data_IF_391596884692
#
_entry.id   IF_391596884692
#
_cell.length_a   1.000
_cell.length_b   1.000
_cell.length_c   1.000
_cell.angle_alpha   90.00
_cell.angle_beta   90.00
_cell.angle_gamma   90.00
#
_symmetry.space_group_name_H-M   'P 1'
#
loop_
_entity.id
_entity.type
_entity.pdbx_description
1 polymer ?
#
# COMPACT_ATOMS: atom_id res chain seq x y z
N UNK A 1 17.00 55.03 9.90
CA UNK A 1 16.52 54.25 8.73
C UNK A 1 16.05 53.16 9.83
N UNK A 2 14.74 53.12 9.09
CA UNK A 2 13.91 51.90 9.66
C UNK A 2 13.91 50.73 8.72
N UNK A 3 14.09 49.95 9.49
CA UNK A 3 13.87 47.91 9.02
C UNK A 3 12.55 47.87 9.00
N UNK A 4 12.30 47.52 7.74
CA UNK A 4 10.97 47.21 7.35
C UNK A 4 11.21 45.31 7.72
N UNK A 5 10.99 45.49 8.85
CA UNK A 5 10.43 43.35 9.07
C UNK A 5 9.44 43.37 8.19
N UNK A 6 9.61 42.41 6.93
CA UNK A 6 8.52 41.71 5.98
C UNK A 6 8.18 40.46 7.15
N UNK A 7 7.36 40.45 8.05
CA UNK A 7 6.45 39.99 8.82
C UNK A 7 6.11 38.41 7.62
N UNK A 8 6.44 37.71 7.30
CA UNK A 8 5.68 36.56 6.12
C UNK A 8 4.63 36.49 7.14
N UNK A 9 3.32 36.03 6.59
CA UNK A 9 1.95 35.71 7.16
C UNK A 9 2.42 34.24 7.13
N UNK A 10 2.42 33.75 8.61
CA UNK A 10 2.57 32.37 9.19
C UNK A 10 1.25 31.56 8.30
N UNK A 11 1.72 30.79 6.82
CA UNK A 11 0.48 30.08 6.39
C UNK A 11 -0.36 29.47 7.46
N UNK A 12 -1.48 29.61 8.13
CA UNK A 12 -1.81 29.02 9.20
C UNK A 12 -2.54 27.06 8.95
N UNK A 13 -1.52 26.57 8.85
CA UNK A 13 -2.07 25.37 8.57
C UNK A 13 -2.49 24.16 9.80
N UNK A 14 -3.11 23.57 9.57
CA UNK A 14 -4.18 22.67 10.38
C UNK A 14 -3.85 21.00 10.04
N UNK A 15 -3.81 19.95 10.98
CA UNK A 15 -3.78 18.92 11.00
C UNK A 15 -5.08 17.96 10.03
N UNK A 16 -4.73 16.84 9.57
CA UNK A 16 -5.54 16.43 8.32
C UNK A 16 -7.18 16.13 9.59
N UNK A 17 -7.33 15.70 10.56
CA UNK A 17 -8.09 15.56 11.11
C UNK A 17 -8.89 17.09 11.15
N UNK A 18 -8.39 17.73 11.56
CA UNK A 18 -9.14 19.43 11.99
C UNK A 18 -9.89 19.69 10.16
N UNK A 19 -8.46 19.21 9.00
CA UNK A 19 -9.10 19.49 8.08
C UNK A 19 -10.42 18.73 7.29
N UNK A 20 -10.35 17.73 7.61
CA UNK A 20 -11.74 16.86 7.24
C UNK A 20 -12.65 16.78 7.46
N UNK A 21 -12.80 17.91 9.02
CA UNK A 21 -13.93 18.13 9.77
C UNK A 21 -14.52 19.39 9.22
N UNK A 22 -13.72 20.05 8.82
CA UNK A 22 -14.03 21.43 8.27
C UNK A 22 -14.61 21.45 6.89
N UNK A 23 -13.90 20.47 6.26
CA UNK A 23 -14.07 20.01 4.85
C UNK A 23 -15.53 18.95 5.02
N UNK A 24 -15.83 18.39 6.06
CA UNK A 24 -17.21 17.85 5.90
C UNK A 24 -17.02 16.16 5.92
N UNK A 25 -15.89 15.98 5.34
CA UNK A 25 -15.67 14.53 5.23
C UNK A 25 -15.13 13.12 6.46
N UNK A 26 -15.15 12.44 6.32
CA UNK A 26 -14.94 11.22 7.37
C UNK A 26 -13.36 11.26 6.95
N UNK A 27 -12.72 10.76 7.94
CA UNK A 27 -11.32 10.36 8.14
C UNK A 27 -10.62 9.76 6.57
N UNK A 28 -11.26 8.60 6.65
CA UNK A 28 -10.76 7.46 5.08
C UNK A 28 -11.27 8.26 3.92
N UNK A 29 -12.17 9.51 3.81
CA UNK A 29 -12.55 10.16 2.71
C UNK A 29 -11.74 11.08 2.05
N UNK A 30 -11.13 11.70 3.70
CA UNK A 30 -9.81 13.09 3.49
C UNK A 30 -8.69 12.15 3.15
N UNK A 31 -8.63 10.61 3.59
CA UNK A 31 -7.22 10.51 3.02
C UNK A 31 -7.21 9.67 1.84
N UNK A 32 -8.68 9.18 1.31
CA UNK A 32 -8.50 9.35 -0.12
C UNK A 32 -8.06 10.48 -0.99
N UNK A 33 -9.02 11.68 -0.19
CA UNK A 33 -8.86 13.01 -1.74
C UNK A 33 -7.50 13.14 -1.36
N UNK A 34 -6.46 13.01 -0.17
CA UNK A 34 -5.29 13.33 -0.50
C UNK A 34 -4.41 12.19 -1.61
N UNK A 35 -5.05 11.26 -1.45
CA UNK A 35 -4.52 9.75 -2.06
C UNK A 35 -4.33 10.97 -3.68
N UNK A 36 -6.21 10.83 -3.96
CA UNK A 36 -6.43 11.45 -5.30
C UNK A 36 -5.65 12.55 -5.88
N UNK A 37 -4.76 13.48 -4.97
CA UNK A 37 -4.33 14.95 -5.41
C UNK A 37 -5.52 15.79 -5.18
N UNK A 38 -6.86 15.13 -4.93
CA UNK A 38 -7.60 16.24 -4.36
C UNK A 38 -7.69 17.67 -3.49
N UNK A 39 -6.89 17.13 -2.72
CA UNK A 39 -6.49 17.91 -0.90
C UNK A 39 -5.06 17.92 -1.39
N UNK A 40 -4.16 18.98 -1.16
CA UNK A 40 -2.74 19.28 -1.52
C UNK A 40 -2.48 19.71 0.22
N UNK A 41 -1.37 18.48 0.46
CA UNK A 41 -0.98 18.84 1.85
C UNK A 41 0.87 19.03 1.65
N UNK A 42 0.92 19.50 2.97
CA UNK A 42 2.57 19.97 3.30
C UNK A 42 2.98 19.16 3.91
N UNK A 43 4.65 18.77 3.91
CA UNK A 43 5.00 18.20 5.10
C UNK A 43 4.98 18.82 6.23
N UNK A 44 4.86 18.32 7.28
CA UNK A 44 4.95 19.40 8.85
C UNK A 44 6.44 18.95 9.00
N UNK A 45 6.58 20.49 9.17
CA UNK A 45 8.12 20.72 9.74
C UNK A 45 9.01 20.34 10.52
N UNK A 46 7.90 19.90 11.77
CA UNK A 46 7.95 18.73 13.12
C UNK A 46 8.34 17.16 12.61
N UNK A 47 8.75 16.97 11.30
CA UNK A 47 8.83 16.13 11.63
C UNK A 47 7.17 14.75 12.05
N UNK A 48 6.44 14.98 11.98
CA UNK A 48 5.29 14.83 12.72
C UNK A 48 4.14 13.99 11.98
N UNK A 49 4.21 14.28 10.51
CA UNK A 49 3.41 14.02 9.13
C UNK A 49 2.76 14.99 8.18
N UNK A 50 1.41 15.36 7.80
CA UNK A 50 1.30 16.00 6.81
C UNK A 50 0.39 17.42 7.29
N UNK A 51 0.44 18.64 6.36
CA UNK A 51 -0.91 19.92 7.34
C UNK A 51 -1.18 20.15 5.95
N UNK A 52 -2.21 20.74 6.24
CA UNK A 52 -3.26 21.15 5.50
C UNK A 52 -3.09 23.17 5.23
N UNK A 53 -2.79 23.90 3.95
CA UNK A 53 -3.48 25.60 4.14
C UNK A 53 -4.06 25.36 4.61
N UNK A 54 -4.72 26.76 5.51
CA UNK A 54 -5.80 27.36 5.16
C UNK A 54 -6.58 27.99 3.91
N UNK A 55 -5.42 28.25 3.17
CA UNK A 55 -5.95 28.53 1.47
C UNK A 55 -6.43 27.03 0.80
N UNK A 56 -5.40 26.00 1.20
CA UNK A 56 -6.19 24.92 0.43
C UNK A 56 -7.89 24.72 0.90
N UNK A 57 -8.03 24.83 2.32
CA UNK A 57 -9.10 24.79 2.91
C UNK A 57 -10.00 25.48 2.44
N UNK A 58 -9.86 26.92 2.26
CA UNK A 58 -10.38 27.75 1.39
C UNK A 58 -10.69 28.08 0.13
N UNK A 59 -9.83 27.57 -0.89
CA UNK A 59 -10.20 26.94 -2.21
C UNK A 59 -10.94 25.90 -2.65
N UNK A 60 -10.99 24.87 -1.69
CA UNK A 60 -11.75 23.71 -1.44
C UNK A 60 -13.29 24.16 -1.25
N UNK A 61 -13.74 24.79 -0.67
CA UNK A 61 -14.61 25.42 0.33
C UNK A 61 -15.39 26.53 -0.86
N UNK A 62 -14.53 26.46 -1.92
CA UNK A 62 -15.22 28.31 -2.61
C UNK A 62 -15.58 27.32 -4.34
N UNK A 63 -14.78 25.81 -4.16
CA UNK A 63 -15.93 25.39 -5.31
C UNK A 63 -16.94 24.64 -5.53
N UNK A 64 -17.04 24.81 -6.66
CA UNK A 64 -18.96 24.78 -7.29
C UNK A 64 -19.28 23.78 -6.56
N UNK A 65 -20.38 23.27 -5.62
CA UNK A 65 -21.11 22.29 -5.74
C UNK A 65 -20.48 21.25 -3.96
N UNK A 66 -19.57 22.45 -3.92
CA UNK A 66 -18.88 22.13 -2.51
C UNK A 66 -20.01 21.79 -0.65
N UNK A 67 -20.12 20.77 -0.43
CA UNK A 67 -18.81 20.02 -0.46
C UNK A 67 -19.44 18.44 -0.80
N UNK A 68 -20.54 18.28 -1.91
CA UNK A 68 -21.17 17.15 -2.51
C UNK A 68 -19.94 16.78 -3.82
N UNK A 69 -19.65 17.68 -4.61
CA UNK A 69 -18.78 17.49 -5.09
C UNK A 69 -17.66 16.86 -5.15
N UNK A 70 -16.65 17.62 -4.10
CA UNK A 70 -15.82 16.90 -3.26
C UNK A 70 -15.67 15.25 -2.64
N UNK A 71 -16.89 15.09 -2.45
CA UNK A 71 -17.73 13.81 -1.08
C UNK A 71 -17.85 12.79 -2.74
N UNK A 72 -18.23 13.12 -4.43
CA UNK A 72 -18.71 12.50 -4.97
C UNK A 72 -17.32 11.85 -6.06
N UNK A 73 -15.82 12.86 -5.80
CA UNK A 73 -14.65 12.61 -5.97
C UNK A 73 -13.86 11.19 -5.21
N UNK A 74 -14.37 11.05 -4.01
CA UNK A 74 -14.22 10.10 -3.29
C UNK A 74 -15.08 9.00 -2.82
N UNK A 75 -16.19 9.23 -3.18
CA UNK A 75 -17.35 8.09 -2.78
C UNK A 75 -16.05 6.70 -3.71
N UNK A 76 -16.62 5.46 -2.56
CA UNK A 76 -16.00 4.23 -3.01
C UNK A 76 -17.43 3.73 -2.64
N UNK A 77 -17.64 2.05 -3.96
CA UNK A 77 -18.08 1.44 -4.04
C UNK A 77 -17.71 0.14 -3.46
N UNK A 78 -18.45 -0.68 -3.32
CA UNK A 78 -18.13 -2.39 -3.20
C UNK A 78 -18.31 -3.15 -4.26
N UNK A 79 -18.50 -4.80 -4.35
CA UNK A 79 -18.82 -5.04 -5.78
C UNK A 79 -20.42 -5.12 -5.54
N UNK A 80 -21.26 -5.18 -5.23
CA UNK A 80 -22.41 -4.95 -5.76
C UNK A 80 -22.99 -3.47 -5.70
N UNK A 81 -23.00 -2.79 -5.19
CA UNK A 81 -23.43 -1.28 -5.53
C UNK A 81 -22.42 -0.68 -6.84
N UNK A 82 -21.15 -0.92 -7.18
CA UNK A 82 -20.29 -0.81 -8.72
C UNK A 82 -20.96 -1.82 -9.51
N UNK A 83 -21.26 -3.03 -9.46
CA UNK A 83 -22.14 -3.73 -10.44
C UNK A 83 -23.35 -3.23 -10.79
N UNK A 84 -24.27 -2.47 -9.43
CA UNK A 84 -25.07 -1.07 -9.60
C UNK A 84 -25.29 -0.42 -10.88
N UNK A 85 -23.92 0.55 -10.83
CA UNK A 85 -23.43 1.32 -11.38
C UNK A 85 -22.71 1.34 -12.92
N UNK A 86 -22.03 -0.08 -13.39
CA UNK A 86 -22.48 -0.83 -14.69
C UNK A 86 -23.46 -1.16 -15.12
N UNK A 87 -25.03 -1.50 -14.00
CA UNK A 87 -25.83 -1.91 -14.69
C UNK A 87 -25.35 -4.07 -15.49
N UNK A 88 -24.69 -4.54 -14.09
CA UNK A 88 -24.25 -5.85 -14.66
C UNK A 88 -24.57 -6.63 -13.54
N UNK A 89 -24.70 -8.05 -13.47
CA UNK A 89 -24.69 -8.79 -12.36
C UNK A 89 -23.37 -8.59 -11.42
N UNK A 90 -23.41 -9.11 -9.91
CA UNK A 90 -22.10 -8.81 -9.37
C UNK A 90 -21.17 -10.06 -9.94
N UNK A 91 -21.42 -11.12 -10.28
CA UNK A 91 -20.63 -11.89 -11.00
C UNK A 91 -19.78 -11.20 -12.46
N UNK A 92 -20.39 -10.74 -13.17
CA UNK A 92 -20.20 -9.54 -14.54
C UNK A 92 -19.14 -8.67 -13.78
N UNK A 93 -19.20 -8.04 -12.67
CA UNK A 93 -18.89 -7.02 -12.02
C UNK A 93 -17.17 -7.33 -11.70
N UNK A 94 -17.08 -8.80 -10.99
CA UNK A 94 -16.12 -9.68 -10.36
C UNK A 94 -15.02 -10.05 -11.56
N UNK A 95 -15.89 -10.33 -12.31
CA UNK A 95 -14.82 -10.55 -13.75
C UNK A 95 -14.36 -10.00 -14.65
N UNK A 96 -14.89 -8.85 -14.72
CA UNK A 96 -14.29 -7.30 -15.31
C UNK A 96 -13.14 -7.30 -14.23
N UNK A 97 -13.21 -6.74 -12.78
CA UNK A 97 -12.36 -6.84 -11.89
C UNK A 97 -10.91 -7.49 -12.14
N UNK A 98 -11.37 -8.83 -11.41
CA UNK A 98 -10.30 -10.12 -11.88
C UNK A 98 -9.20 -9.79 -13.16
N UNK A 99 -9.99 -9.26 -14.52
CA UNK A 99 -9.69 -9.05 -15.90
C UNK A 99 -8.96 -7.70 -15.73
N UNK A 100 -9.00 -6.97 -14.55
CA UNK A 100 -8.15 -5.76 -14.86
C UNK A 100 -8.76 -4.43 -15.26
N UNK A 101 -10.06 -4.96 -16.06
CA UNK A 101 -10.93 -3.96 -16.91
C UNK A 101 -11.26 -2.59 -15.80
N UNK A 102 -11.74 -2.87 -14.66
CA UNK A 102 -11.88 -2.16 -13.19
C UNK A 102 -11.38 -2.01 -12.39
N UNK A 103 -10.06 -1.12 -12.15
CA UNK A 103 -9.51 -0.99 -11.26
C UNK A 103 -9.38 -0.96 -9.39
N UNK A 104 -9.43 -1.27 -8.34
CA UNK A 104 -9.81 -1.25 -7.30
C UNK A 104 -9.19 0.13 -6.50
N UNK A 105 -9.30 0.68 -5.97
CA UNK A 105 -8.51 2.16 -5.39
C UNK A 105 -8.56 1.71 -4.03
N UNK A 106 -9.23 0.71 -3.23
CA UNK A 106 -8.77 0.76 -1.67
C UNK A 106 -9.07 -0.59 -1.39
N UNK A 107 -8.45 -1.47 -0.40
CA UNK A 107 -9.23 -2.54 0.16
C UNK A 107 -9.26 -2.55 2.04
N UNK A 108 -10.43 -3.37 2.52
CA UNK A 108 -10.54 -3.75 3.46
C UNK A 108 -10.36 -5.16 3.66
N UNK A 109 -10.02 -5.55 5.04
CA UNK A 109 -10.76 -7.17 5.49
C UNK A 109 -12.02 -7.40 6.36
N UNK A 110 -12.49 -7.62 6.12
CA UNK A 110 -13.55 -7.94 6.88
C UNK A 110 -13.91 -8.56 7.80
N UNK A 111 -14.57 -8.95 8.78
CA UNK A 111 -14.60 -9.58 10.22
C UNK A 111 -14.39 -11.32 9.91
N UNK A 112 -14.47 -11.73 8.78
CA UNK A 112 -14.17 -13.28 8.39
C UNK A 112 -12.61 -13.08 7.35
N UNK A 113 -12.17 -12.12 7.69
CA UNK A 113 -10.77 -11.70 7.14
C UNK A 113 -11.04 -12.06 5.31
N UNK A 114 -11.93 -11.52 5.09
CA UNK A 114 -12.12 -11.65 3.57
C UNK A 114 -11.71 -10.62 3.21
N UNK A 115 -10.98 -10.05 1.87
CA UNK A 115 -10.40 -9.07 1.11
C UNK A 115 -12.01 -8.51 0.78
N UNK A 116 -12.12 -7.83 0.80
CA UNK A 116 -13.09 -6.95 0.13
C UNK A 116 -12.34 -5.74 -0.60
N UNK A 117 -12.38 -5.26 -2.17
CA UNK A 117 -12.49 -4.26 -2.83
C UNK A 117 -13.18 -2.81 -3.02
N UNK A 118 -12.49 -1.55 -2.90
CA UNK A 118 -13.27 -0.87 -3.01
C UNK A 118 -12.77 -0.15 -4.15
N UNK A 119 -13.78 0.93 -4.90
CA UNK A 119 -13.69 0.87 -6.19
C UNK A 119 -14.11 2.37 -6.30
N UNK A 120 -13.67 3.36 -7.30
CA UNK A 120 -13.92 4.60 -7.36
C UNK A 120 -15.50 4.80 -8.08
N UNK A 121 -16.57 5.17 -7.41
CA UNK A 121 -17.86 5.71 -8.46
C UNK A 121 -17.50 6.42 -9.24
N UNK A 122 -17.28 7.41 -9.41
CA UNK A 122 -17.08 7.93 -10.42
C UNK A 122 -15.93 7.72 -11.28
N UNK A 123 -15.33 6.81 -11.16
CA UNK A 123 -14.36 6.07 -12.46
C UNK A 123 -15.47 4.94 -13.01
N UNK A 124 -16.48 4.34 -12.29
CA UNK A 124 -17.21 3.25 -12.90
C UNK A 124 -18.89 3.81 -13.74
N UNK A 125 -19.44 5.20 -13.36
CA UNK A 125 -20.13 5.63 -13.65
C UNK A 125 -19.46 6.81 -15.11
N UNK A 126 -17.62 7.06 -15.08
CA UNK A 126 -17.50 7.00 -16.61
C UNK A 126 -17.08 6.49 -17.45
N UNK A 127 -16.56 5.22 -16.81
CA UNK A 127 -16.84 3.59 -17.43
C UNK A 127 -18.06 3.62 -18.57
N UNK A 128 -18.48 3.55 -17.48
CA UNK A 128 -20.52 3.39 -17.81
C UNK A 128 -20.74 3.97 -19.05
N UNK A 129 -20.62 5.51 -19.38
CA UNK A 129 -20.67 6.77 -19.95
C UNK A 129 -19.88 6.23 -21.38
N UNK A 130 -18.56 5.49 -21.44
CA UNK A 130 -17.61 5.15 -22.29
C UNK A 130 -18.34 3.96 -23.54
N UNK A 131 -19.11 4.85 -24.22
CA UNK A 131 -19.87 3.77 -25.70
C UNK A 131 -18.44 2.68 -26.13
N UNK A 132 -17.54 2.79 -25.76
CA UNK A 132 -16.90 1.93 -26.11
C UNK A 132 -16.36 0.52 -25.04
N UNK A 133 -17.03 1.01 -23.87
CA UNK A 133 -17.02 -0.35 -23.45
C UNK A 133 -17.87 -1.16 -23.17
N UNK A 134 -19.30 -0.26 -24.17
CA UNK A 134 -20.48 -1.33 -24.11
C UNK A 134 -19.95 -2.32 -24.10
N UNK A 135 -19.32 -3.28 -25.36
CA UNK A 135 -19.29 -4.56 -25.68
C UNK A 135 -19.04 -5.58 -24.47
N UNK A 136 -18.01 -4.41 -23.61
CA UNK A 136 -17.49 -5.66 -21.98
C UNK A 136 -18.63 -5.54 -21.36
N UNK A 137 -19.43 -4.64 -21.17
CA UNK A 137 -20.89 -4.62 -20.38
C UNK A 137 -21.97 -5.16 -20.88
N UNK A 138 -22.40 -5.35 -21.87
CA UNK A 138 -23.81 -6.17 -22.70
C UNK A 138 -22.98 -7.81 -23.12
N UNK A 139 -21.34 -7.60 -23.79
CA UNK A 139 -21.39 -8.66 -24.14
C UNK A 139 -21.20 -9.93 -23.56
N UNK A 140 -20.90 -11.02 -24.46
CA UNK A 140 -20.50 -12.24 -23.42
C UNK A 140 -18.90 -12.13 -23.14
N UNK A 141 -18.24 -13.03 -21.98
CA UNK A 141 -16.76 -12.86 -21.77
C UNK A 141 -16.00 -13.76 -22.80
N UNK A 142 -15.22 -13.09 -23.39
CA UNK A 142 -14.85 -13.88 -24.47
C UNK A 142 -13.96 -14.78 -23.83
N UNK A 143 -13.86 -16.42 -24.65
CA UNK A 143 -13.54 -17.41 -24.73
C UNK A 143 -11.90 -17.50 -24.04
N UNK A 144 -10.66 -16.71 -24.69
CA UNK A 144 -9.73 -16.74 -24.10
C UNK A 144 -9.58 -15.73 -22.34
N UNK A 145 -10.49 -14.65 -22.60
CA UNK A 145 -10.47 -13.77 -20.86
C UNK A 145 -10.97 -15.20 -19.94
N UNK A 146 -11.88 -16.06 -20.78
CA UNK A 146 -12.97 -16.82 -19.45
C UNK A 146 -11.66 -18.09 -19.05
N UNK A 147 -11.44 -18.86 -20.13
CA UNK A 147 -9.96 -19.53 -19.58
C UNK A 147 -9.18 -19.16 -18.88
N UNK A 148 -8.20 -17.87 -18.90
CA UNK A 148 -7.36 -16.70 -17.70
C UNK A 148 -8.21 -16.90 -16.64
N UNK A 149 -9.80 -16.50 -16.54
CA UNK A 149 -10.61 -16.92 -15.10
C UNK A 149 -10.36 -18.07 -14.65
N UNK A 150 -10.71 -18.69 -14.85
CA UNK A 150 -10.54 -20.71 -14.42
C UNK A 150 -9.21 -20.64 -13.78
N UNK A 151 -8.33 -20.29 -14.97
CA UNK A 151 -6.71 -20.48 -14.39
C UNK A 151 -6.55 -20.01 -13.49
N UNK A 152 -7.12 -19.13 -12.38
CA UNK A 152 -6.82 -18.36 -11.71
C UNK A 152 -6.55 -17.14 -11.49
N UNK A 153 -6.43 -16.51 -12.96
CA UNK A 153 -6.39 -15.10 -12.92
C UNK A 153 -7.38 -14.06 -12.19
N UNK A 154 -6.25 -13.04 -11.37
CA UNK A 154 -6.92 -11.91 -10.41
C UNK A 154 -5.81 -10.87 -10.36
N UNK A 155 -6.52 -10.04 -11.29
CA UNK A 155 -5.30 -8.29 -11.37
C UNK A 155 -5.46 -7.87 -10.72
N UNK A 156 -6.72 -8.12 -9.38
CA UNK A 156 -6.76 -6.99 -8.52
C UNK A 156 -6.15 -6.86 -7.82
N UNK A 157 -5.16 -7.38 -6.76
CA UNK A 157 -4.41 -6.79 -5.92
C UNK A 157 -3.02 -6.29 -6.91
N UNK A 158 -2.78 -6.71 -8.40
CA UNK A 158 -1.49 -6.41 -8.89
C UNK A 158 -2.18 -4.93 -9.45
N UNK A 159 -3.15 -4.16 -9.92
CA UNK A 159 -4.07 -2.99 -10.12
C UNK A 159 -3.92 -2.12 -9.11
N UNK A 160 -4.26 -2.32 -7.81
CA UNK A 160 -4.05 -1.66 -6.47
C UNK A 160 -3.04 -1.48 -6.41
N UNK A 161 -2.13 -2.46 -6.12
CA UNK A 161 -0.24 -1.88 -5.84
C UNK A 161 0.00 -0.92 -7.22
N UNK A 162 -0.09 -1.27 -8.36
CA UNK A 162 0.17 0.18 -8.65
C UNK A 162 -0.66 1.31 -8.76
N UNK A 163 -1.76 1.44 -8.18
CA UNK A 163 -2.30 2.55 -8.11
C UNK A 163 -1.86 3.34 -6.94
N UNK A 164 -1.92 2.32 -5.68
CA UNK A 164 -1.12 2.57 -4.51
C UNK A 164 0.17 3.38 -4.59
N UNK A 165 1.12 2.70 -5.14
CA UNK A 165 2.38 3.46 -5.91
C UNK A 165 2.51 4.82 -6.19
N UNK A 166 1.59 5.17 -7.28
CA UNK A 166 0.76 6.50 -7.72
C UNK A 166 0.80 7.38 -6.69
N UNK A 167 -0.22 6.81 -5.69
CA UNK A 167 -0.26 7.32 -4.43
C UNK A 167 0.86 7.76 -3.43
N UNK A 168 1.74 7.01 -2.88
CA UNK A 168 2.81 6.83 -2.44
C UNK A 168 3.75 8.09 -3.03
N UNK A 169 3.92 7.87 -4.52
CA UNK A 169 4.98 8.60 -5.13
C UNK A 169 4.39 10.29 -4.62
N UNK A 170 3.16 10.33 -5.08
CA UNK A 170 2.44 11.85 -5.12
C UNK A 170 2.43 12.03 -3.65
N UNK A 171 2.55 11.51 -2.75
CA UNK A 171 2.97 12.14 -1.20
C UNK A 171 4.34 12.19 -0.82
N UNK A 172 5.19 11.59 -1.58
CA UNK A 172 6.62 11.78 -1.60
C UNK A 172 6.80 13.45 -2.06
N UNK A 173 5.81 13.90 -2.67
CA UNK A 173 6.35 15.02 -3.07
C UNK A 173 7.96 15.58 -3.50
N UNK A 174 8.31 14.57 -4.41
CA UNK A 174 9.72 14.65 -5.12
C UNK A 174 11.26 14.29 -4.47
N UNK A 175 10.22 13.73 -3.12
CA UNK A 175 12.12 13.92 -2.35
C UNK A 175 12.60 12.51 -2.46
N UNK A 176 13.70 12.36 -3.47
CA UNK A 176 14.18 11.48 -4.14
C UNK A 176 14.22 10.43 -3.19
N UNK A 177 14.36 10.12 -1.69
CA UNK A 177 14.58 9.00 -0.90
C UNK A 177 13.38 8.59 -0.64
N UNK A 178 12.12 9.29 -0.54
CA UNK A 178 10.57 8.96 -0.39
C UNK A 178 10.31 8.09 -1.46
N UNK A 179 10.61 8.43 -2.58
CA UNK A 179 10.33 8.02 -4.29
C UNK A 179 10.95 6.86 -4.23
N UNK A 180 12.39 6.46 -3.69
CA UNK A 180 12.47 4.92 -3.90
C UNK A 180 12.29 4.11 -2.60
N UNK A 181 11.98 5.33 -1.45
CA UNK A 181 10.95 3.63 -0.25
C UNK A 181 9.61 3.68 -0.77
N UNK A 182 8.72 4.62 -1.36
CA UNK A 182 7.45 4.35 -2.00
C UNK A 182 7.75 2.97 -2.91
N UNK A 183 8.52 3.08 -3.52
CA UNK A 183 9.23 1.36 -4.99
C UNK A 183 9.42 0.70 -3.40
N UNK A 184 10.14 0.77 -3.12
CA UNK A 184 10.85 -0.21 -1.97
C UNK A 184 10.11 -0.69 -1.31
N UNK A 185 9.17 -0.25 -0.46
CA UNK A 185 7.88 -0.50 0.29
C UNK A 185 6.45 -2.06 -0.67
N UNK A 186 6.71 -2.00 -2.34
CA UNK A 186 6.06 -3.42 -2.71
C UNK A 186 6.96 -4.53 -2.57
N UNK A 187 8.44 -4.27 -2.27
CA UNK A 187 9.42 -5.14 -2.60
C UNK A 187 9.38 -5.97 -1.34
N UNK A 188 9.72 -7.36 -1.53
CA UNK A 188 10.39 -8.19 0.27
C UNK A 188 11.61 -7.40 0.54
N UNK A 189 12.15 -7.33 1.79
CA UNK A 189 13.58 -7.04 2.32
C UNK A 189 14.56 -7.50 1.73
N UNK A 190 14.91 -8.95 1.08
CA UNK A 190 15.69 -9.44 0.13
C UNK A 190 16.10 -8.85 -0.86
N UNK A 191 14.89 -8.69 -1.91
CA UNK A 191 14.90 -7.75 -3.10
C UNK A 191 15.62 -6.50 -3.08
N UNK A 192 15.26 -6.00 -2.11
CA UNK A 192 15.68 -4.43 -1.83
C UNK A 192 16.91 -4.44 -1.14
N UNK A 193 17.21 -5.55 -0.12
CA UNK A 193 18.94 -5.54 0.35
C UNK A 193 19.82 -6.03 -1.52
N UNK A 194 19.34 -7.02 -1.92
CA UNK A 194 20.20 -6.75 -3.34
C UNK A 194 20.07 -5.59 -4.04
N UNK A 195 19.67 -4.69 -4.24
CA UNK A 195 19.84 -3.11 -5.10
C UNK A 195 20.39 -2.13 -3.99
N UNK A 196 20.11 -2.29 -2.60
CA UNK A 196 20.25 -0.82 -2.12
C UNK A 196 21.85 -2.22 -1.34
N UNK A 197 22.64 -2.60 -1.61
CA UNK A 197 23.75 -2.86 -0.81
C UNK A 197 24.33 -2.52 0.51
N UNK A 198 24.10 -1.00 0.35
CA UNK A 198 24.78 0.00 1.12
C UNK A 198 24.29 -0.52 2.42
N UNK A 199 24.51 -0.82 4.17
CA UNK A 199 23.56 -0.68 4.72
C UNK A 199 23.27 0.85 5.47
N UNK A 200 24.15 1.64 5.44
CA UNK A 200 23.71 2.82 5.83
C UNK A 200 22.72 3.52 4.80
N UNK A 201 22.58 3.43 3.66
CA UNK A 201 21.49 4.08 2.85
C UNK A 201 19.96 2.60 2.78
N UNK A 202 19.93 1.55 3.16
CA UNK A 202 18.74 1.13 3.45
C UNK A 202 18.38 1.61 5.00
N UNK A 203 19.11 1.97 5.67
CA UNK A 203 18.81 2.68 6.98
C UNK A 203 18.16 3.75 6.91
N UNK A 204 18.88 4.36 6.41
CA UNK A 204 18.05 6.04 5.37
C UNK A 204 17.03 5.31 5.03
N UNK A 205 17.03 4.81 3.65
CA UNK A 205 15.67 4.47 3.05
C UNK A 205 14.42 4.02 3.66
N UNK A 206 14.77 3.32 4.94
CA UNK A 206 13.64 2.80 5.69
C UNK A 206 13.30 3.81 6.48
N UNK A 207 13.75 4.76 6.72
CA UNK A 207 12.88 6.43 7.55
C UNK A 207 12.37 6.70 6.40
N UNK A 208 12.06 6.73 5.16
CA UNK A 208 11.31 7.10 4.31
C UNK A 208 10.21 6.38 4.25
N UNK A 209 10.14 5.00 4.37
CA UNK A 209 9.06 3.94 4.19
C UNK A 209 7.71 4.47 4.69
N UNK A 210 6.64 4.21 3.82
CA UNK A 210 5.30 4.32 4.31
C UNK A 210 5.12 3.80 5.21
N UNK A 211 4.36 3.96 5.95
CA UNK A 211 3.69 3.33 7.12
C UNK A 211 2.98 2.39 6.87
N UNK A 212 2.99 1.08 7.66
CA UNK A 212 1.74 -0.13 6.99
C UNK A 212 0.32 0.80 7.02
N UNK A 213 -0.65 0.40 6.19
CA UNK A 213 -1.59 0.71 5.90
C UNK A 213 -2.41 -0.57 7.46
N UNK A 214 -2.98 0.04 8.90
CA UNK A 214 -3.19 -0.91 9.86
C UNK A 214 -4.63 -2.18 9.71
N UNK A 215 -4.44 -3.17 9.70
CA UNK A 215 -4.90 -4.31 9.38
C UNK A 215 -5.27 -5.00 10.30
N UNK A 216 -5.15 -4.61 11.26
CA UNK A 216 -5.49 -5.59 12.73
C UNK A 216 -4.13 -5.35 13.32
N UNK A 217 -3.46 -5.63 14.60
CA UNK A 217 -2.69 -5.68 15.60
C UNK A 217 -1.10 -6.62 14.75
N UNK A 218 -0.50 -5.79 14.65
CA UNK A 218 1.32 -6.27 14.39
C UNK A 218 1.25 -7.90 14.21
N UNK A 219 1.68 -8.36 13.32
CA UNK A 219 1.44 -10.38 13.50
C UNK A 219 0.71 -10.56 13.53
N UNK A 220 -0.53 -10.17 13.53
CA UNK A 220 -1.97 -10.74 13.40
C UNK A 220 -2.32 -11.46 11.85
N UNK A 221 -3.19 -12.86 11.85
CA UNK A 221 -3.25 -13.07 10.54
C UNK A 221 -3.73 -12.00 9.70
N UNK A 222 -4.52 -10.98 9.93
CA UNK A 222 -5.08 -10.21 9.10
C UNK A 222 -4.02 -9.39 8.86
N UNK A 223 -2.90 -8.86 9.20
CA UNK A 223 -1.93 -8.28 9.07
C UNK A 223 -0.72 -8.90 8.06
N UNK A 224 -0.77 -9.78 8.40
CA UNK A 224 0.25 -10.48 7.66
C UNK A 224 -0.61 -10.91 5.96
N UNK A 225 -2.12 -10.77 5.76
CA UNK A 225 -2.86 -11.26 4.90
C UNK A 225 -2.48 -9.18 3.62
N UNK A 226 -2.85 -8.53 4.68
CA UNK A 226 -2.45 -7.40 4.60
C UNK A 226 -1.14 -6.57 3.50
N UNK A 227 -0.34 -7.79 4.20
CA UNK A 227 1.31 -7.67 3.90
C UNK A 227 1.50 -8.47 2.33
N UNK A 228 0.68 -9.44 2.18
CA UNK A 228 0.80 -10.60 1.41
C UNK A 228 0.44 -9.36 -0.22
N UNK A 229 -1.34 -8.98 0.36
CA UNK A 229 -1.44 -7.67 -1.01
C UNK A 229 -0.49 -6.66 -1.36
N UNK A 230 0.18 -6.44 -0.72
CA UNK A 230 0.92 -5.32 -0.60
C UNK A 230 2.43 -5.51 -1.35
N UNK A 231 2.70 -6.68 -0.90
CA UNK A 231 4.08 -7.33 -1.26
C UNK A 231 3.76 -7.52 -2.98
N UNK A 232 4.74 -7.45 -3.84
CA UNK A 232 4.42 -7.82 -5.57
C UNK A 232 4.81 -9.24 -5.59
N UNK A 233 3.88 -9.97 -6.43
CA UNK A 233 3.95 -11.45 -6.54
C UNK A 233 4.67 -11.75 -7.50
N UNK A 234 4.09 -11.39 -8.80
CA UNK A 234 4.14 -12.01 -10.02
C UNK A 234 5.82 -11.34 -10.03
N UNK A 235 6.61 -12.23 -10.62
CA UNK A 235 7.69 -12.39 -11.59
C UNK A 235 7.79 -10.81 -12.63
N UNK A 236 7.10 -10.86 -13.39
CA UNK A 236 7.11 -9.22 -14.07
C UNK A 236 7.36 -8.26 -13.38
N UNK A 237 5.72 -8.25 -11.99
CA UNK A 237 6.36 -6.62 -11.93
C UNK A 237 7.17 -6.58 -10.48
N UNK A 238 7.64 -7.81 -10.22
CA UNK A 238 8.96 -7.66 -9.41
C UNK A 238 10.45 -7.31 -9.83
N UNK A 239 10.13 -7.51 -11.28
CA UNK A 239 11.37 -6.84 -12.05
C UNK A 239 11.41 -5.85 -12.67
N UNK A 240 10.08 -5.47 -12.93
CA UNK A 240 9.80 -3.94 -13.44
C UNK A 240 10.02 -3.22 -11.80
N UNK A 241 9.49 -3.67 -10.59
CA UNK A 241 9.81 -2.62 -9.40
C UNK A 241 11.05 -2.61 -9.46
N UNK A 242 11.77 -3.49 -9.04
CA UNK A 242 13.25 -4.26 -8.80
C UNK A 242 13.80 -2.50 -9.85
N UNK A 243 13.94 -2.52 -11.18
CA UNK A 243 14.48 -1.69 -12.22
C UNK A 243 13.75 -0.57 -11.72
N UNK A 244 13.15 -0.40 -11.41
CA UNK A 244 12.24 1.34 -11.07
C UNK A 244 12.99 1.67 -9.54
N UNK A 245 13.33 0.63 -8.42
CA UNK A 245 14.01 0.93 -7.70
C UNK A 245 15.28 1.45 -7.56
N UNK A 246 16.27 0.43 -8.29
CA UNK A 246 17.47 0.89 -9.07
C UNK A 246 17.52 2.18 -9.31
N UNK A 247 16.86 2.23 -10.06
CA UNK A 247 16.71 4.32 -11.12
C UNK A 247 16.70 5.05 -9.89
N UNK A 248 15.41 4.88 -9.04
CA UNK A 248 14.90 5.58 -8.04
C UNK A 248 16.15 5.99 -6.92
N UNK A 249 16.81 4.66 -6.75
CA UNK A 249 17.86 5.10 -5.58
C UNK A 249 19.50 5.66 -6.38
N UNK A 250 19.34 5.30 -7.52
CA UNK A 250 20.47 6.06 -8.45
C UNK A 250 20.27 7.61 -8.50
N UNK A 251 19.32 7.90 -8.49
CA UNK A 251 18.72 9.67 -8.29
C UNK A 251 18.82 9.86 -7.48
N UNK A 252 18.65 9.47 -6.32
CA UNK A 252 18.46 9.94 -4.64
C UNK A 252 19.98 10.19 -4.62
N UNK A 253 20.60 8.99 -4.94
CA UNK A 253 22.37 9.21 -4.28
C UNK A 253 23.11 10.47 -5.07
N UNK A 254 22.21 10.54 -6.54
CA UNK A 254 23.00 12.03 -6.99
C UNK A 254 22.66 13.21 -6.54
N UNK A 255 21.27 13.46 -6.27
CA UNK A 255 20.71 14.62 -5.48
C UNK A 255 20.78 15.19 -4.16
N UNK A 256 20.84 13.49 -3.14
CA UNK A 256 20.84 13.93 -1.96
C UNK A 256 21.91 12.57 -1.11
N UNK A 257 22.83 12.51 -1.10
CA UNK A 257 23.80 11.49 -0.69
C UNK A 257 23.08 10.95 0.89
N UNK A 258 23.19 9.51 1.00
CA UNK A 258 22.54 9.27 2.49
C UNK A 258 23.51 9.23 3.42
N UNK A 259 23.28 10.00 4.53
CA UNK A 259 23.91 10.91 5.38
C UNK A 259 25.01 9.49 6.14
N UNK A 260 26.11 9.46 6.08
CA UNK A 260 27.34 8.37 6.67
C UNK A 260 28.03 9.04 8.09
N UNK A 261 27.90 7.86 9.45
CA UNK A 261 29.01 8.69 10.58
C UNK A 261 30.53 9.00 9.87
N UNK A 262 30.22 10.13 10.42
CA UNK A 262 31.62 11.00 10.18
C UNK A 262 32.52 9.99 11.34
N UNK A 263 33.65 9.26 10.64
CA UNK A 263 34.70 8.76 11.16
C UNK A 263 35.59 10.10 11.79
N UNK A 264 34.98 10.31 12.85
CA UNK A 264 35.82 11.03 13.68
C UNK A 264 37.51 10.71 13.97
N UNK A 265 38.33 11.52 13.54
CA UNK A 265 39.46 10.78 12.98
C UNK A 265 39.96 10.79 14.58
N UNK A 266 40.70 9.30 14.49
CA UNK A 266 41.31 8.95 16.39
C UNK A 266 42.12 9.33 16.28
N UNK A 267 42.05 10.39 17.34
CA UNK A 267 43.56 11.47 18.01
C UNK A 267 44.79 10.35 17.71
N UNK A 268 45.65 11.09 16.72
CA UNK A 268 47.04 10.47 16.88
C UNK A 268 47.31 10.25 17.81
N UNK A 269 47.88 9.29 18.45
CA UNK A 269 48.56 9.19 19.61
C UNK A 269 49.90 10.10 19.86
N UNK A 270 49.75 11.39 19.88
CA UNK A 270 50.89 12.28 19.80
C UNK A 270 52.33 11.51 20.71
N UNK A 271 52.74 11.41 19.31
CA UNK A 271 54.15 10.57 19.63
C UNK A 271 55.17 11.22 20.83
N UNK A 272 55.49 10.73 21.97
CA UNK A 272 56.32 10.97 22.81
C UNK A 272 56.35 12.53 23.54
N UNK A 273 55.75 12.41 24.48
CA UNK A 273 56.42 13.82 25.33
C UNK A 273 56.69 12.91 26.77
N UNK A 274 58.28 12.41 26.65
CA UNK A 274 58.67 11.82 28.02
C UNK A 274 58.15 12.61 29.10
N UNK A 275 57.63 11.76 29.97
CA UNK A 275 56.91 12.28 31.35
C UNK A 275 57.99 12.26 32.12
N UNK A 276 59.13 13.62 32.34
CA UNK A 276 59.85 13.44 33.71
C UNK A 276 59.20 12.39 35.25
N UNK A 277 59.96 11.52 35.28
CA UNK A 277 59.64 10.78 36.51
C UNK A 277 59.33 11.07 38.02
N UNK A 278 58.57 11.11 38.64
CA UNK A 278 58.26 11.69 40.00
C UNK A 278 59.57 10.95 41.01
N UNK A 279 59.68 11.89 41.96
CA UNK A 279 60.84 11.49 43.09
C UNK A 279 60.32 10.31 43.91
N UNK A 280 60.85 9.51 44.30
CA UNK A 280 60.39 8.49 45.10
C UNK A 280 60.40 8.88 46.98
N UNK A 281 59.70 8.65 46.92
CA UNK A 281 58.97 9.42 48.92
C UNK A 281 58.37 7.78 49.56
N UNK A 282 59.27 7.20 49.96
CA UNK A 282 59.00 6.74 51.72
C UNK A 282 57.68 5.69 51.88
N UNK A 283 58.41 4.20 52.37
CA UNK A 283 57.34 3.00 52.79
C UNK A 283 56.69 3.96 54.03
N UNK A 284 55.68 3.47 54.35
CA UNK A 284 54.77 2.84 55.35
C UNK A 284 53.94 2.09 55.17
N UNK A 285 54.09 0.81 55.87
CA UNK A 285 53.32 -0.15 55.84
C UNK A 285 52.23 -0.01 57.03
N UNK A 286 51.02 -1.03 57.26
CA UNK A 286 50.25 -0.96 57.41
C UNK A 286 49.03 -1.07 59.08
N UNK A 287 48.19 -1.51 59.57
CA UNK A 287 47.22 -2.18 59.75
C UNK A 287 46.16 -2.61 59.69
N UNK A 288 46.64 -4.04 59.39
CA UNK A 288 44.73 -5.17 59.63
C UNK A 288 44.89 -5.11 60.95
N UNK A 289 43.37 -6.26 61.43
CA UNK A 289 42.11 -5.72 60.83
C UNK A 289 40.80 -5.85 61.50
N UNK A 290 39.66 -6.28 61.13
CA UNK A 290 38.58 -7.14 62.21
C UNK A 290 37.41 -7.19 61.57
N UNK A 291 37.05 -8.19 61.57
CA UNK A 291 36.30 -9.29 61.42
C UNK A 291 34.57 -8.67 61.01
N UNK A 292 33.65 -8.93 60.40
CA UNK A 292 32.36 -9.94 60.48
C UNK A 292 31.21 -8.93 60.83
N UNK A 293 30.04 -8.97 60.33
CA UNK A 293 28.93 -9.49 61.12
C UNK A 293 28.01 -9.96 59.53
N UNK A 294 27.61 -11.35 59.36
CA UNK A 294 26.44 -11.46 58.43
C UNK A 294 25.08 -10.90 59.06
N UNK A 295 24.58 -10.52 57.51
CA UNK A 295 23.19 -10.16 58.27
C UNK A 295 22.29 -10.94 56.51
N UNK A 296 21.42 -11.68 56.89
CA UNK A 296 20.58 -12.61 56.05
C UNK A 296 20.06 -11.70 55.25
N UNK A 297 19.86 -12.06 53.99
CA UNK A 297 18.40 -12.28 52.99
C UNK A 297 17.76 -13.00 53.27
N UNK A 298 16.27 -12.73 53.67
CA UNK A 298 15.18 -13.57 52.84
C UNK A 298 14.90 -13.86 51.44
N UNK A 299 14.90 -14.39 50.65
CA UNK A 299 14.33 -14.91 49.50
C UNK A 299 12.91 -14.72 49.34
N UNK A 300 12.42 -13.94 48.27
CA UNK A 300 10.69 -13.89 48.37
C UNK A 300 10.38 -15.34 47.42
N UNK A 301 9.02 -15.60 48.50
CA UNK A 301 8.49 -17.08 48.52
C UNK A 301 7.72 -17.10 46.69
N UNK A 302 7.91 -18.03 46.00
CA UNK A 302 7.01 -18.66 45.08
C UNK A 302 5.94 -18.71 45.76
N UNK A 303 4.86 -17.85 44.96
CA UNK A 303 3.41 -18.44 44.62
C UNK A 303 3.04 -18.97 43.88
N UNK A 304 2.40 -20.05 43.90
CA UNK A 304 1.77 -20.96 42.95
C UNK A 304 0.25 -20.73 42.70
N UNK A 305 0.26 -20.15 41.55
CA UNK A 305 -1.16 -19.51 41.33
C UNK A 305 -2.24 -21.11 40.72
N UNK A 306 -3.13 -21.71 41.98
CA UNK A 306 -3.83 -22.31 41.48
C UNK A 306 -4.63 -22.31 40.30
N UNK A 307 -5.45 -22.90 39.50
CA UNK A 307 -6.36 -23.04 38.68
C UNK A 307 -7.63 -23.05 38.84
N UNK A 308 -8.50 -22.13 38.60
CA UNK A 308 -9.93 -21.44 38.48
C UNK A 308 -10.87 -22.66 38.09
N UNK A 309 -11.67 -23.05 38.29
CA UNK A 309 -12.66 -24.16 37.74
C UNK A 309 -13.37 -23.72 36.68
N UNK A 310 -13.94 -24.80 35.71
CA UNK A 310 -14.69 -24.46 34.62
C UNK A 310 -16.23 -24.27 35.26
N UNK A 311 -17.52 -23.53 34.57
CA UNK A 311 -18.29 -23.48 34.46
C UNK A 311 -18.95 -24.62 34.20
N UNK A 312 -19.89 -25.34 34.27
CA UNK A 312 -20.93 -26.56 34.34
C UNK A 312 -21.66 -26.50 32.88
N UNK A 313 -21.68 -27.25 31.97
CA UNK A 313 -22.66 -27.66 31.27
C UNK A 313 -24.44 -26.82 31.74
N UNK A 314 -25.14 -26.44 30.75
CA UNK A 314 -26.83 -26.39 31.05
C UNK A 314 -27.20 -26.28 30.05
N UNK A 315 -28.05 -27.71 29.43
CA UNK A 315 -29.35 -27.62 28.51
C UNK A 315 -29.55 -27.63 27.49
N UNK A 316 -29.43 -28.78 26.40
CA UNK A 316 -29.78 -28.79 25.24
C UNK A 316 -31.37 -27.90 25.15
N UNK A 317 -31.72 -27.47 24.08
CA UNK A 317 -32.82 -27.51 23.53
C UNK A 317 -33.30 -27.85 22.02
N UNK A 318 -33.57 -28.63 21.63
CA UNK A 318 -33.88 -29.16 20.59
C UNK A 318 -34.99 -28.52 20.04
N UNK A 319 -34.50 -27.61 18.76
CA UNK A 319 -35.43 -27.58 17.44
C UNK A 319 -35.39 -28.16 15.94
N UNK A 320 -36.42 -29.08 15.22
CA UNK A 320 -36.33 -29.87 14.61
C UNK A 320 -36.17 -29.41 13.22
N UNK A 321 -35.09 -29.55 12.32
CA UNK A 321 -35.13 -29.84 10.89
C UNK A 321 -35.88 -30.17 10.11
N UNK A 322 -36.51 -29.33 9.01
CA UNK A 322 -37.40 -29.45 8.17
C UNK A 322 -36.95 -30.32 7.04
N UNK A 323 -37.61 -31.86 6.67
CA UNK A 323 -37.45 -32.57 5.77
C UNK A 323 -37.20 -32.42 4.37
N UNK A 324 -36.47 -32.84 3.91
CA UNK A 324 -36.02 -32.99 2.60
C UNK A 324 -36.88 -33.57 1.73
N UNK A 325 -37.90 -33.01 1.10
CA UNK A 325 -38.70 -34.00 -0.09
C UNK A 325 -38.57 -33.71 -1.48
N UNK A 326 -37.77 -35.21 -1.88
CA UNK A 326 -37.88 -35.65 -2.83
C UNK A 326 -38.31 -35.03 -4.32
N UNK A 327 -37.34 -34.60 -5.46
CA UNK A 327 -38.45 -33.94 -6.35
C UNK A 327 -37.99 -34.68 -7.52
N UNK A 328 -38.85 -35.38 -8.06
CA UNK A 328 -38.29 -36.17 -9.54
C UNK A 328 -38.10 -35.57 -11.25
N UNK A 329 -37.03 -36.18 -11.77
CA UNK A 329 -36.97 -36.09 -13.06
C UNK A 329 -37.58 -36.11 -13.68
N UNK A 330 -37.84 -35.17 -14.68
CA UNK A 330 -38.35 -36.09 -16.39
C UNK A 330 -36.96 -35.94 -16.92
N UNK A 331 -36.94 -36.92 -17.87
CA UNK A 331 -37.00 -37.41 -18.70
C UNK A 331 -36.16 -36.64 -20.17
N UNK A 332 -35.29 -37.04 -20.56
CA UNK A 332 -34.89 -36.75 -21.96
C UNK A 332 -35.49 -37.59 -23.35
N UNK A 333 -36.33 -36.43 -23.91
CA UNK A 333 -36.67 -37.02 -25.57
C UNK A 333 -34.48 -36.84 -26.46
N UNK A 334 -34.36 -38.34 -26.72
CA UNK A 334 -33.32 -37.95 -28.12
C UNK A 334 -34.48 -37.93 -29.10
N UNK A 335 -33.94 -37.05 -30.05
CA UNK A 335 -33.95 -37.49 -31.65
C UNK A 335 -33.04 -36.30 -32.30
N UNK A 336 -32.30 -36.96 -33.02
CA UNK A 336 -31.98 -36.83 -34.83
C UNK A 336 -31.05 -35.99 -35.30
N UNK A 337 -30.05 -36.48 -35.94
CA UNK A 337 -29.03 -36.22 -36.61
C UNK A 337 -29.65 -35.45 -38.09
N UNK A 338 -28.53 -34.35 -38.26
CA UNK A 338 -29.12 -33.71 -39.14
C UNK A 338 -27.38 -33.75 -39.93
N UNK A 339 -27.08 -33.52 -41.20
CA UNK A 339 -26.12 -33.27 -41.80
C UNK A 339 -25.70 -32.23 -42.01
N UNK A 340 -23.78 -32.07 -41.95
CA UNK A 340 -23.49 -30.47 -42.35
C UNK A 340 -23.25 -30.54 -43.64
N UNK A 341 -23.86 -29.52 -44.57
CA UNK A 341 -23.66 -29.04 -45.92
C UNK A 341 -21.94 -28.87 -45.82
N UNK A 342 -21.13 -28.84 -47.17
CA UNK A 342 -19.64 -29.12 -47.41
C UNK A 342 -19.22 -27.23 -47.29
N UNK A 343 -17.78 -26.86 -46.72
CA UNK A 343 -17.44 -25.90 -47.45
C UNK A 343 -16.77 -25.99 -48.44
N UNK A 344 -16.53 -24.19 -49.06
CA UNK A 344 -16.03 -24.34 -50.14
C UNK A 344 -14.35 -23.72 -49.93
N UNK A 345 -13.49 -24.27 -50.42
CA UNK A 345 -12.30 -24.21 -50.16
C UNK A 345 -11.71 -22.99 -51.44
N UNK A 346 -11.58 -21.86 -51.02
CA UNK A 346 -10.74 -20.91 -51.34
C UNK A 346 -9.41 -20.76 -50.80
N UNK A 347 -8.55 -20.61 -51.92
CA UNK A 347 -7.45 -19.68 -51.76
C UNK A 347 -6.42 -19.03 -50.72
N UNK A 348 -5.41 -19.74 -50.45
CA UNK A 348 -4.32 -18.66 -49.70
C UNK A 348 -3.84 -17.43 -50.63
N UNK A 349 -4.26 -16.20 -50.29
CA UNK A 349 -3.65 -14.96 -50.10
C UNK A 349 -2.56 -14.74 -49.52
N UNK A 350 -1.06 -14.28 -49.83
CA UNK A 350 -0.10 -14.12 -49.15
C UNK A 350 0.28 -12.72 -48.84
N UNK A 351 -0.20 -12.22 -47.56
CA UNK A 351 -0.24 -10.90 -46.77
C UNK A 351 1.28 -10.12 -46.84
N UNK A 352 1.78 -9.33 -46.92
CA UNK A 352 2.93 -8.79 -47.20
C UNK A 352 3.78 -8.52 -45.70
N UNK A 353 5.06 -8.94 -45.68
CA UNK A 353 5.41 -8.55 -44.29
C UNK A 353 5.16 -7.16 -43.80
N UNK A 354 5.01 -7.28 -42.41
CA UNK A 354 4.50 -5.55 -41.34
C UNK A 354 5.92 -5.29 -40.95
N UNK A 355 6.13 -3.99 -41.20
CA UNK A 355 7.57 -3.73 -40.58
C UNK A 355 8.05 -3.87 -39.03
N UNK A 356 8.55 -4.05 -38.54
CA UNK A 356 9.19 -4.40 -36.65
C UNK A 356 9.34 -2.71 -36.74
N UNK A 357 8.58 -2.64 -35.48
CA UNK A 357 8.89 -1.01 -34.58
C UNK A 357 8.90 -1.82 -33.75
N UNK A 358 10.89 -0.80 -33.52
CA UNK A 358 11.50 -1.22 -32.16
C UNK A 358 10.65 -0.87 -31.23
N UNK A 359 10.34 -1.41 -29.55
CA UNK A 359 9.77 -1.77 -28.63
C UNK A 359 10.02 -0.86 -28.11
N UNK A 360 9.01 0.31 -27.48
CA UNK A 360 9.21 1.68 -26.75
C UNK A 360 8.93 0.82 -25.33
N UNK A 361 9.46 0.87 -24.65
CA UNK A 361 9.12 0.73 -23.14
C UNK A 361 8.27 1.96 -22.96
N UNK A 362 7.19 1.57 -22.13
CA UNK A 362 6.58 2.22 -21.75
C UNK A 362 6.48 2.45 -20.08
N UNK A 363 7.71 2.63 -19.23
CA UNK A 363 8.06 2.63 -18.11
C UNK A 363 6.73 3.57 -17.45
N UNK A 364 6.08 3.59 -16.43
CA UNK A 364 4.63 4.19 -15.39
C UNK A 364 5.18 5.72 -15.29
N UNK A 365 6.25 6.18 -15.62
CA UNK A 365 6.11 7.62 -15.37
C UNK A 365 6.26 8.20 -17.03
N UNK A 366 5.90 7.66 -17.68
CA UNK A 366 5.61 7.98 -19.15
C UNK A 366 3.54 8.89 -18.97
N UNK A 367 2.84 8.15 -17.91
CA UNK A 367 2.21 8.00 -17.98
C UNK A 367 1.39 9.72 -17.21
N UNK A 368 2.58 9.42 -16.04
CA UNK A 368 2.10 10.75 -14.87
C UNK A 368 2.58 12.24 -15.93
N UNK A 369 3.59 12.46 -16.97
CA UNK A 369 3.71 13.40 -17.65
C UNK A 369 2.59 13.81 -18.57
N UNK A 370 1.52 12.90 -19.13
CA UNK A 370 0.52 13.49 -20.13
C UNK A 370 -0.74 13.94 -19.49
N UNK A 371 -0.67 14.21 -18.01
CA UNK A 371 -1.85 15.18 -17.56
C UNK A 371 -1.26 16.45 -16.72
N UNK A 372 -0.64 17.22 -17.42
CA UNK A 372 -0.33 18.98 -17.55
C UNK A 372 -0.95 19.29 -18.33
N UNK A 373 -2.13 20.67 -18.25
CA UNK A 373 -2.24 21.52 -19.34
C UNK A 373 -1.54 22.36 -19.72
#
# INVERSE_FOLDING_TARGET
MSGNTVTQPHSTSCTPSRAARELGLRRGEFDLAVDLGCIRTLPDEGGGGRRVTRTEIDRLQAEDGFPEALKRRVETVGTKEGAALLQVTPGKFTRLARLGVVKPVKFYLNRYRAVVWLYLAEELRQFAADENNAPLLTGRTPSGAREQLVAGLDLRPRNWRSRHLGFLLRRADNHPWACAAAVASLLDAVQVAEIVQDPYERVHLNRFRPRPQGHGAPGSPAAHLAESLTMAEDRDEIDWLRADLAQAVSHARALQPAPRPTTRPRPTEAQGQERPAPPAAAAHNPPVPSTAVANDSPAPSTAVAQPSPAPSAGAAHNAPMPSMAAAQDPRVPSTAAAQAPPMPSTAVEKAPPVPEEPGRSHGLLGWLRRRTP
#
